data_IF_466010197409
#
_entry.id   IF_466010197409
#
_cell.length_a   1.000
_cell.length_b   1.000
_cell.length_c   1.000
_cell.angle_alpha   90.00
_cell.angle_beta   90.00
_cell.angle_gamma   90.00
#
_symmetry.space_group_name_H-M   'P 1'
#
loop_
_entity.id
_entity.type
_entity.pdbx_description
1 polymer ?
#
# COMPACT_ATOMS: atom_id res chain seq x y z
N UNK A 1 14.71 -21.17 -16.67
CA UNK A 1 13.79 -20.79 -17.15
C UNK A 1 12.41 -20.31 -15.74
N UNK A 2 12.46 -18.80 -15.89
CA UNK A 2 11.59 -18.11 -15.16
C UNK A 2 10.05 -19.20 -15.37
N UNK A 3 9.70 -19.06 -14.15
CA UNK A 3 8.29 -19.63 -13.91
C UNK A 3 7.19 -18.84 -14.50
N UNK A 4 6.17 -19.71 -14.96
CA UNK A 4 4.94 -18.77 -15.48
C UNK A 4 4.37 -17.56 -14.80
N UNK A 5 4.44 -16.47 -14.47
CA UNK A 5 3.38 -15.46 -13.65
C UNK A 5 2.83 -16.00 -13.30
N UNK A 6 1.79 -15.97 -12.07
CA UNK A 6 0.68 -15.77 -11.43
C UNK A 6 -0.98 -15.44 -12.94
N UNK A 7 -2.33 -15.66 -12.61
CA UNK A 7 -2.85 -14.52 -13.27
C UNK A 7 -2.95 -13.70 -12.76
N UNK A 8 -3.33 -12.47 -13.96
CA UNK A 8 -3.43 -11.16 -13.47
C UNK A 8 -4.73 -10.88 -12.32
N UNK A 9 -4.38 -10.40 -11.43
CA UNK A 9 -5.61 -9.65 -10.72
C UNK A 9 -6.29 -9.06 -11.27
N UNK A 10 -6.96 -7.87 -10.73
CA UNK A 10 -7.66 -7.15 -11.20
C UNK A 10 -7.10 -4.99 -11.32
N UNK A 11 -5.95 -5.32 -10.51
CA UNK A 11 -5.34 -3.73 -10.84
C UNK A 11 -3.87 -3.96 -12.00
N UNK A 12 -3.99 -5.35 -12.67
CA UNK A 12 -3.42 -5.77 -13.63
C UNK A 12 -2.06 -5.97 -12.84
N UNK A 13 -1.49 -6.04 -11.74
CA UNK A 13 -0.95 -7.00 -10.97
C UNK A 13 -0.93 -8.63 -10.75
N UNK A 14 0.27 -9.60 -11.22
CA UNK A 14 -0.10 -10.72 -11.09
C UNK A 14 -0.91 -11.66 -9.29
N UNK A 15 -1.37 -12.32 -9.46
CA UNK A 15 -2.01 -12.95 -8.31
C UNK A 15 -1.11 -13.32 -7.62
N UNK A 16 -0.05 -13.01 -7.25
CA UNK A 16 1.14 -13.55 -6.57
C UNK A 16 1.78 -12.66 -5.35
N UNK A 17 2.61 -13.04 -4.74
CA UNK A 17 3.52 -12.45 -3.92
C UNK A 17 4.75 -11.28 -4.20
N UNK A 18 4.71 -10.16 -3.74
CA UNK A 18 5.79 -9.29 -4.52
C UNK A 18 6.59 -8.85 -3.54
N UNK A 19 7.14 -8.25 -3.59
CA UNK A 19 8.55 -7.20 -2.34
C UNK A 19 8.58 -6.05 -2.95
N UNK A 20 8.61 -5.15 -1.49
CA UNK A 20 9.21 -3.64 -2.20
C UNK A 20 10.72 -3.72 -2.68
N UNK A 21 11.14 -2.77 -3.38
CA UNK A 21 12.57 -3.27 -3.75
C UNK A 21 13.63 -2.27 -2.78
N UNK A 22 14.24 -3.04 -1.97
CA UNK A 22 15.59 -2.61 -1.66
C UNK A 22 16.73 -2.92 -2.10
N UNK A 23 17.71 -1.70 -2.21
CA UNK A 23 18.90 -1.90 -3.41
C UNK A 23 19.45 -2.96 -2.91
N UNK A 24 20.00 -3.12 -1.55
CA UNK A 24 20.60 -4.11 -0.73
C UNK A 24 20.31 -5.84 -1.71
N UNK A 25 19.08 -5.83 -1.78
CA UNK A 25 18.52 -7.04 -3.16
C UNK A 25 18.65 -6.99 -4.47
N UNK A 26 18.78 -6.01 -5.40
CA UNK A 26 19.05 -5.54 -6.34
C UNK A 26 19.77 -6.66 -7.39
N UNK A 27 20.78 -7.08 -6.84
CA UNK A 27 21.78 -8.04 -7.48
C UNK A 27 21.71 -9.22 -7.53
N UNK A 28 20.68 -9.68 -6.36
CA UNK A 28 21.07 -10.79 -6.53
C UNK A 28 19.86 -11.36 -7.20
N UNK A 29 18.27 -10.73 -6.94
CA UNK A 29 16.93 -10.38 -7.50
C UNK A 29 17.16 -10.48 -8.89
N UNK A 30 18.40 -9.63 -9.74
CA UNK A 30 18.87 -9.47 -10.88
C UNK A 30 18.95 -10.80 -11.26
N UNK A 31 19.71 -11.45 -10.73
CA UNK A 31 20.53 -12.42 -10.93
C UNK A 31 19.93 -13.79 -10.64
N UNK A 32 18.48 -14.03 -9.94
CA UNK A 32 17.60 -15.14 -10.31
C UNK A 32 16.22 -13.85 -9.98
N UNK A 33 15.41 -14.09 -10.74
CA UNK A 33 14.10 -13.32 -10.60
C UNK A 33 12.68 -14.61 -10.30
N UNK A 34 13.22 -15.35 -10.02
CA UNK A 34 12.18 -16.66 -9.83
C UNK A 34 11.52 -16.37 -8.46
N UNK A 35 11.80 -15.82 -7.38
CA UNK A 35 11.44 -15.99 -5.94
C UNK A 35 10.14 -14.92 -5.93
N UNK A 36 10.31 -13.67 -6.60
CA UNK A 36 8.87 -12.90 -6.37
C UNK A 36 8.10 -12.30 -7.50
N UNK A 37 6.62 -12.21 -7.55
CA UNK A 37 6.19 -12.44 -8.55
C UNK A 37 5.55 -11.05 -8.99
N UNK A 38 6.31 -9.56 -8.69
CA UNK A 38 6.30 -8.63 -9.27
C UNK A 38 6.82 -8.16 -7.95
N UNK A 39 7.37 -6.27 -8.35
CA UNK A 39 7.88 -5.71 -7.40
C UNK A 39 7.59 -4.53 -6.91
N UNK A 40 7.32 -3.23 -5.47
CA UNK A 40 7.12 -2.60 -5.68
C UNK A 40 8.20 -1.73 -5.63
N UNK A 41 8.13 -0.69 -5.77
CA UNK A 41 9.23 1.09 -6.08
C UNK A 41 7.95 2.04 -5.30
N UNK A 42 9.07 2.74 -4.35
CA UNK A 42 8.59 4.14 -4.42
C UNK A 42 8.81 4.95 -5.23
N UNK A 43 7.71 6.08 -5.39
CA UNK A 43 7.85 7.03 -6.94
C UNK A 43 8.76 7.89 -6.77
N UNK A 44 8.95 8.82 -5.50
CA UNK A 44 9.59 9.50 -5.49
C UNK A 44 11.19 9.20 -5.31
N UNK A 45 11.77 7.83 -5.19
CA UNK A 45 13.06 7.52 -5.28
C UNK A 45 13.39 7.74 -6.69
N UNK A 46 12.40 7.63 -7.88
CA UNK A 46 13.21 7.61 -9.33
C UNK A 46 11.88 8.84 -9.69
N UNK A 47 11.89 9.88 -9.59
CA UNK A 47 11.50 11.12 -9.99
C UNK A 47 12.83 12.29 -10.64
N UNK A 48 13.81 11.95 -10.61
CA UNK A 48 14.85 13.10 -11.05
C UNK A 48 15.04 12.62 -12.83
N UNK A 49 15.38 13.80 -13.54
CA UNK A 49 15.82 13.38 -14.96
C UNK A 49 16.68 12.31 -15.57
N UNK A 50 17.22 11.98 -14.30
CA UNK A 50 18.36 10.95 -15.39
C UNK A 50 18.60 10.19 -13.60
N UNK A 51 19.94 9.28 -14.41
CA UNK A 51 20.82 9.20 -13.38
C UNK A 51 20.57 7.22 -12.62
N UNK A 52 21.48 6.72 -12.46
CA UNK A 52 21.80 4.76 -12.21
C UNK A 52 20.34 4.31 -11.29
N UNK A 53 19.34 5.62 -10.86
CA UNK A 53 18.14 4.81 -10.51
C UNK A 53 17.60 4.26 -11.23
N UNK A 54 17.20 5.48 -12.64
CA UNK A 54 16.77 5.29 -13.44
C UNK A 54 16.65 4.08 -14.63
N UNK A 55 17.89 4.17 -14.56
CA UNK A 55 18.48 2.75 -15.09
C UNK A 55 18.36 1.46 -14.58
N UNK A 56 18.55 1.77 -13.30
CA UNK A 56 17.97 0.00 -12.19
C UNK A 56 16.50 0.27 -12.61
N UNK A 57 15.67 1.24 -12.76
CA UNK A 57 14.33 1.24 -12.48
C UNK A 57 13.98 0.21 -13.56
N UNK A 58 14.76 0.75 -14.91
CA UNK A 58 14.38 -0.19 -16.66
C UNK A 58 14.83 -0.93 -16.52
N UNK A 59 15.64 -1.64 -15.83
CA UNK A 59 15.93 -2.99 -15.84
C UNK A 59 14.75 -4.04 -15.15
N UNK A 60 14.47 -3.28 -13.45
CA UNK A 60 13.30 -3.76 -12.95
C UNK A 60 12.27 -4.15 -13.47
N UNK A 61 11.57 -2.82 -14.34
CA UNK A 61 10.72 -2.98 -14.97
C UNK A 61 10.24 -4.10 -16.74
N UNK A 62 12.03 -4.31 -17.16
CA UNK A 62 12.07 -4.96 -17.95
C UNK A 62 11.85 -6.64 -17.79
N UNK A 63 11.87 -7.07 -16.19
CA UNK A 63 12.33 -8.53 -15.32
C UNK A 63 10.97 -8.69 -14.88
N UNK A 64 10.08 -7.56 -14.03
CA UNK A 64 8.97 -7.76 -13.14
C UNK A 64 7.66 -6.77 -13.91
N UNK A 65 6.43 -7.17 -13.61
CA UNK A 65 5.67 -6.33 -13.37
C UNK A 65 5.51 -5.24 -12.00
N UNK A 66 5.34 -3.86 -12.31
CA UNK A 66 5.83 -2.56 -11.31
C UNK A 66 4.37 -2.49 -10.07
N UNK A 67 4.29 -2.68 -9.09
CA UNK A 67 3.66 -1.21 -8.34
C UNK A 67 4.28 -0.10 -8.38
N UNK A 68 4.05 1.28 -7.98
CA UNK A 68 4.48 2.06 -8.31
C UNK A 68 3.85 2.96 -7.23
N UNK A 69 4.48 2.99 -5.92
CA UNK A 69 3.72 3.51 -4.31
C UNK A 69 4.11 4.90 -4.54
N UNK A 70 3.19 5.85 -4.33
CA UNK A 70 3.54 7.28 -3.83
C UNK A 70 3.54 8.02 -2.67
N UNK A 71 4.23 8.32 -2.21
CA UNK A 71 3.92 8.81 -0.51
C UNK A 71 3.81 10.43 -0.47
N UNK A 72 3.80 11.02 -1.37
CA UNK A 72 4.11 12.57 -1.26
C UNK A 72 2.66 13.40 -2.38
N UNK A 73 2.10 13.15 -3.05
CA UNK A 73 0.80 13.43 -3.77
C UNK A 73 0.00 14.29 -2.54
N UNK A 74 -0.09 13.94 -1.66
CA UNK A 74 -1.17 14.66 -0.29
C UNK A 74 -2.44 14.68 -0.68
N UNK A 75 -2.79 13.70 -1.15
CA UNK A 75 -4.45 13.54 -1.37
C UNK A 75 -5.33 14.20 -0.01
N UNK A 76 -5.07 13.84 0.92
CA UNK A 76 -5.84 14.41 2.03
C UNK A 76 -5.01 15.69 2.39
N UNK A 77 -4.42 16.66 1.91
CA UNK A 77 -4.38 17.88 2.09
C UNK A 77 -5.41 19.00 1.99
N UNK A 78 -4.86 19.93 2.22
CA UNK A 78 -6.41 21.23 1.98
C UNK A 78 -6.00 21.77 1.26
N UNK A 79 -4.73 22.03 0.53
CA UNK A 79 -4.16 22.85 -0.79
C UNK A 79 -4.45 21.71 -1.92
N UNK A 80 -4.51 22.66 -2.90
CA UNK A 80 -4.41 22.00 -4.25
C UNK A 80 -3.20 20.94 -4.92
N UNK A 81 -3.67 19.85 -5.60
CA UNK A 81 -2.28 19.19 -5.78
C UNK A 81 -1.33 19.73 -6.81
N UNK A 82 0.26 19.59 -5.87
CA UNK A 82 1.04 20.31 -6.73
C UNK A 82 1.26 19.50 -8.29
N UNK A 83 1.31 19.98 -9.38
CA UNK A 83 0.91 20.06 -10.65
C UNK A 83 2.69 19.73 -11.23
N UNK A 84 3.63 20.43 -10.35
CA UNK A 84 4.83 19.86 -11.01
C UNK A 84 4.85 18.64 -10.48
N UNK A 85 4.90 18.16 -9.34
CA UNK A 85 4.87 16.48 -8.75
C UNK A 85 3.95 15.56 -9.47
N UNK A 86 2.67 15.99 -10.05
CA UNK A 86 1.90 15.27 -10.89
C UNK A 86 2.63 14.88 -12.34
N UNK A 87 3.67 15.85 -12.51
CA UNK A 87 4.27 15.83 -13.77
C UNK A 87 5.34 14.86 -13.99
N UNK A 88 5.97 14.81 -12.61
CA UNK A 88 7.06 13.85 -12.13
C UNK A 88 6.47 12.39 -12.07
N UNK A 89 5.38 12.28 -11.17
CA UNK A 89 4.73 11.04 -11.54
C UNK A 89 4.52 10.71 -13.20
N UNK A 90 3.84 11.40 -13.46
CA UNK A 90 3.26 11.21 -15.41
C UNK A 90 4.23 10.95 -16.07
N UNK A 91 5.47 11.25 -15.82
CA UNK A 91 6.86 11.08 -16.74
C UNK A 91 7.16 9.63 -16.09
N UNK A 92 7.08 9.18 -14.78
CA UNK A 92 7.87 8.14 -14.41
C UNK A 92 6.76 6.93 -14.77
N UNK A 93 5.24 7.15 -14.59
CA UNK A 93 4.33 6.04 -15.18
C UNK A 93 4.81 5.88 -16.75
N UNK A 94 4.62 6.84 -17.28
CA UNK A 94 4.76 6.49 -18.67
C UNK A 94 5.85 6.27 -19.20
N UNK A 95 7.10 6.08 -18.41
CA UNK A 95 8.47 5.61 -18.78
C UNK A 95 8.28 3.97 -18.48
N UNK A 96 7.76 3.61 -17.91
CA UNK A 96 7.89 2.01 -16.98
C UNK A 96 6.55 1.30 -17.23
N UNK A 97 5.35 2.06 -17.50
CA UNK A 97 4.61 1.97 -17.76
C UNK A 97 3.74 0.49 -16.64
N UNK A 98 3.32 0.87 -15.40
CA UNK A 98 3.66 0.09 -14.41
C UNK A 98 2.10 -0.73 -14.07
N UNK A 99 1.89 -1.85 -13.87
CA UNK A 99 1.13 -2.61 -13.52
C UNK A 99 -0.35 -1.88 -12.27
N UNK A 100 0.60 -1.10 -11.45
CA UNK A 100 -0.26 -0.84 -10.25
C UNK A 100 0.30 0.06 -10.27
N UNK A 101 -0.45 1.98 -9.65
CA UNK A 101 -0.40 3.34 -9.35
C UNK A 101 -0.84 3.18 -7.79
N UNK A 102 -0.13 3.50 -7.01
CA UNK A 102 -1.21 3.65 -5.72
C UNK A 102 -0.17 4.88 -4.57
N UNK A 103 -1.16 5.82 -3.56
CA UNK A 103 -1.38 6.78 -2.95
C UNK A 103 -1.95 6.09 -1.98
N UNK A 104 -1.15 7.03 -0.42
CA UNK A 104 -2.04 7.14 0.72
C UNK A 104 -3.14 8.04 0.80
N UNK A 105 -4.25 7.91 1.40
CA UNK A 105 -5.06 9.00 2.33
C UNK A 105 -3.94 9.80 3.13
N UNK A 106 -3.39 10.95 2.90
CA UNK A 106 -2.46 11.32 3.79
C UNK A 106 -2.51 13.04 3.60
N UNK A 107 -1.79 13.55 4.21
CA UNK A 107 -1.20 15.21 3.96
C UNK A 107 0.11 14.79 4.31
N UNK A 108 1.11 15.64 3.48
CA UNK A 108 2.58 15.16 3.12
C UNK A 108 2.89 16.92 3.49
N UNK A 109 2.38 17.76 3.37
CA UNK A 109 2.86 19.25 3.31
C UNK A 109 2.11 20.42 3.82
N UNK A 110 2.56 20.89 5.40
CA UNK A 110 1.72 22.05 6.17
C UNK A 110 2.32 23.19 6.20
N UNK A 111 1.73 24.26 5.81
CA UNK A 111 2.39 25.35 5.54
C UNK A 111 3.88 25.58 5.21
N UNK A 112 3.98 24.64 3.98
CA UNK A 112 5.70 24.61 3.35
C UNK A 112 6.49 23.61 3.92
N UNK A 113 6.01 23.02 5.13
CA UNK A 113 6.91 21.95 5.53
C UNK A 113 6.17 20.51 5.30
N UNK A 114 7.15 19.56 4.48
CA UNK A 114 6.82 18.25 4.57
C UNK A 114 6.99 17.38 5.71
N UNK A 115 5.68 16.62 6.05
CA UNK A 115 6.17 15.82 7.08
C UNK A 115 6.03 14.11 6.75
N UNK A 116 7.38 13.41 7.03
CA UNK A 116 7.09 11.92 6.54
C UNK A 116 6.05 11.02 7.26
N UNK A 117 5.32 11.37 8.51
CA UNK A 117 4.54 10.83 8.87
C UNK A 117 2.79 11.30 8.98
N UNK A 118 1.98 10.59 8.43
CA UNK A 118 0.65 11.11 7.62
C UNK A 118 0.12 11.90 8.70
N UNK A 119 -0.44 12.59 9.05
CA UNK A 119 -1.08 13.42 9.80
C UNK A 119 -2.72 12.95 9.39
N UNK A 120 -3.12 13.04 10.76
CA UNK A 120 -4.41 12.81 10.47
C UNK A 120 -5.50 13.75 9.73
N UNK A 121 -6.34 12.74 8.94
CA UNK A 121 -7.48 13.13 8.28
C UNK A 121 -8.54 13.60 9.54
N UNK A 122 -9.73 14.56 8.86
CA UNK A 122 -10.56 14.49 9.63
C UNK A 122 -11.48 13.71 8.61
N UNK A 123 -12.29 12.78 9.15
CA UNK A 123 -13.11 12.00 8.39
C UNK A 123 -14.90 12.43 8.65
N UNK A 124 -14.58 13.84 7.34
CA UNK A 124 -16.04 14.65 7.41
C UNK A 124 -16.09 14.78 6.48
N UNK A 125 -17.22 15.58 5.84
CA UNK A 125 -17.83 15.39 5.15
C UNK A 125 -17.39 16.68 3.57
N UNK A 126 -16.55 17.73 4.49
CA UNK A 126 -15.37 18.47 3.64
C UNK A 126 -14.78 17.85 3.31
N UNK A 127 -13.71 16.84 4.14
CA UNK A 127 -12.28 16.69 3.81
C UNK A 127 -13.02 15.31 2.58
N UNK A 128 -14.20 14.39 2.42
CA UNK A 128 -14.39 13.95 1.63
C UNK A 128 -14.56 14.42 0.80
N UNK A 129 -15.33 15.46 0.06
CA UNK A 129 -15.37 16.23 -1.01
C UNK A 129 -14.20 16.47 -1.55
N UNK A 130 -13.27 17.11 -0.87
CA UNK A 130 -11.91 17.03 -1.17
C UNK A 130 -11.26 16.53 -1.74
N UNK A 131 -11.05 15.50 -1.24
CA UNK A 131 -10.29 13.77 -1.04
C UNK A 131 -10.99 13.30 -2.66
N UNK A 132 -11.88 13.29 -2.87
CA UNK A 132 -12.61 13.32 -4.18
C UNK A 132 -12.22 13.99 -5.39
N UNK A 133 -12.21 14.87 -5.12
CA UNK A 133 -11.75 16.42 -6.21
C UNK A 133 -10.33 15.92 -6.53
N UNK A 134 -9.58 15.24 -5.54
CA UNK A 134 -8.02 15.02 -5.33
C UNK A 134 -7.74 13.86 -6.07
N UNK A 135 -8.63 12.91 -6.00
CA UNK A 135 -8.41 11.44 -6.45
C UNK A 135 -8.84 11.62 -8.02
N UNK A 136 -9.75 12.48 -8.58
CA UNK A 136 -10.50 12.63 -9.91
C UNK A 136 -9.57 13.62 -10.42
N UNK A 137 -8.84 14.58 -10.21
CA UNK A 137 -7.46 15.55 -10.69
C UNK A 137 -6.51 14.47 -10.92
N UNK A 138 -5.88 13.52 -9.68
CA UNK A 138 -4.95 12.68 -10.21
C UNK A 138 -5.21 11.75 -11.15
N UNK A 139 -6.22 11.31 -11.14
CA UNK A 139 -6.66 9.82 -11.66
C UNK A 139 -6.95 10.72 -13.78
N UNK A 140 -7.10 11.87 -13.53
CA UNK A 140 -7.56 12.41 -15.16
C UNK A 140 -5.80 13.04 -15.94
N UNK A 141 -5.36 13.41 -14.98
CA UNK A 141 -3.93 13.67 -15.04
C UNK A 141 -2.93 12.83 -15.43
N UNK A 142 -2.74 11.80 -14.90
CA UNK A 142 -2.13 10.44 -15.28
C UNK A 142 -2.53 9.18 -16.26
N UNK A 143 -4.03 9.53 -16.46
CA UNK A 143 -4.71 8.76 -17.36
C UNK A 143 -4.78 7.39 -16.86
N UNK A 144 -4.78 6.90 -16.03
CA UNK A 144 -4.65 5.42 -14.86
C UNK A 144 -5.55 5.70 -13.66
N UNK A 145 -6.44 4.42 -13.22
CA UNK A 145 -6.71 4.26 -12.29
C UNK A 145 -5.70 4.27 -11.05
N UNK A 146 -6.11 4.91 -9.91
CA UNK A 146 -5.54 4.97 -8.68
C UNK A 146 -5.93 4.13 -7.80
N UNK A 147 -4.87 3.21 -7.02
CA UNK A 147 -5.50 2.65 -5.83
C UNK A 147 -5.08 3.75 -4.78
N UNK A 148 -5.92 3.42 -3.94
CA UNK A 148 -6.00 4.61 -2.67
C UNK A 148 -5.98 3.65 -1.36
N UNK A 149 -4.41 3.81 -0.43
CA UNK A 149 -4.56 3.12 0.92
C UNK A 149 -4.69 3.86 1.60
N UNK A 150 -5.58 2.60 3.30
CA UNK A 150 -5.50 2.85 4.12
C UNK A 150 -4.70 3.52 4.90
N UNK A 151 -4.42 4.51 5.67
CA UNK A 151 -3.75 4.77 6.84
C UNK A 151 -3.99 3.86 8.19
N UNK A 152 -2.42 3.72 8.69
CA UNK A 152 -2.18 3.97 10.29
C UNK A 152 -2.91 5.34 11.01
N UNK A 153 -3.49 4.84 11.73
CA UNK A 153 -4.01 6.36 12.60
C UNK A 153 -3.67 5.84 14.09
N UNK A 154 -3.50 6.82 14.54
CA UNK A 154 -2.81 7.14 15.93
C UNK A 154 -4.13 8.08 17.14
N UNK A 155 -4.41 8.90 16.13
CA UNK A 155 -5.37 10.13 17.15
C UNK A 155 -7.05 9.79 16.02
N UNK A 156 -7.79 10.11 16.61
CA UNK A 156 -9.56 10.43 16.32
C UNK A 156 -9.61 11.81 16.63
N UNK A 157 -9.83 12.12 15.51
CA UNK A 157 -10.62 13.99 15.23
C UNK A 157 -11.84 13.80 15.82
N UNK A 158 -12.14 14.28 16.92
CA UNK A 158 -13.52 14.99 17.26
C UNK A 158 -14.61 15.09 16.31
N UNK A 159 -13.70 15.75 15.12
CA UNK A 159 -14.67 16.43 14.02
C UNK A 159 -14.79 15.23 12.96
N UNK A 160 -14.42 14.08 13.06
CA UNK A 160 -14.83 12.90 11.91
C UNK A 160 -16.24 12.57 12.61
N UNK A 161 -16.92 12.21 11.23
CA UNK A 161 -18.20 12.36 11.61
C UNK A 161 -18.95 10.61 11.05
N UNK A 162 -17.81 10.17 9.44
CA UNK A 162 -17.59 9.17 8.84
C UNK A 162 -16.74 8.31 9.57
N UNK A 163 -17.07 7.17 9.91
CA UNK A 163 -16.10 5.59 9.89
C UNK A 163 -15.29 5.62 8.84
N UNK A 164 -13.63 5.51 9.39
CA UNK A 164 -12.83 5.13 8.35
C UNK A 164 -13.06 4.52 6.62
N UNK A 165 -13.56 3.42 7.59
CA UNK A 165 -14.09 1.90 6.13
C UNK A 165 -14.74 2.83 5.05
N UNK A 166 -15.58 3.40 5.98
CA UNK A 166 -17.48 3.99 4.80
C UNK A 166 -16.68 5.36 4.06
N UNK A 167 -15.59 5.81 4.97
CA UNK A 167 -14.85 7.42 4.39
C UNK A 167 -14.09 7.04 2.98
N UNK A 168 -13.45 5.79 3.09
CA UNK A 168 -12.72 5.01 2.07
C UNK A 168 -13.42 4.73 1.12
N UNK A 169 -14.38 3.98 1.31
CA UNK A 169 -15.41 3.07 0.79
C UNK A 169 -16.30 4.13 -0.12
N UNK A 170 -16.70 5.29 0.19
CA UNK A 170 -17.39 5.93 -0.37
C UNK A 170 -16.47 7.34 -1.30
N UNK A 171 -15.23 7.36 -1.32
CA UNK A 171 -14.44 7.66 -2.18
C UNK A 171 -14.48 6.85 -3.25
N UNK A 172 -13.79 5.57 -3.04
CA UNK A 172 -13.89 4.91 -4.34
C UNK A 172 -15.11 4.15 -5.04
N UNK A 173 -16.29 4.81 -4.62
CA UNK A 173 -17.42 4.50 -5.25
C UNK A 173 -17.60 6.07 -5.52
N UNK A 174 -17.04 7.05 -5.48
CA UNK A 174 -17.28 8.14 -6.24
C UNK A 174 -16.51 8.61 -7.47
N UNK A 175 -15.39 8.07 -7.52
CA UNK A 175 -13.78 8.06 -8.42
C UNK A 175 -13.85 7.33 -8.86
N UNK A 176 -14.20 6.32 -8.79
CA UNK A 176 -13.76 4.50 -9.45
C UNK A 176 -12.45 4.51 -9.15
N UNK A 177 -11.70 4.98 -8.32
CA UNK A 177 -10.29 4.25 -7.58
C UNK A 177 -10.40 2.97 -7.09
N UNK A 178 -9.10 2.41 -7.10
CA UNK A 178 -9.35 1.30 -6.41
C UNK A 178 -8.77 1.38 -4.99
N UNK A 179 -8.55 0.27 -4.03
CA UNK A 179 -8.35 0.22 -2.79
C UNK A 179 -6.88 -0.92 -2.53
N UNK A 180 -6.02 -0.09 -2.01
CA UNK A 180 -4.96 -0.48 -2.15
C UNK A 180 -4.71 -0.96 -0.14
N UNK A 181 -4.85 -2.06 0.03
CA UNK A 181 -5.75 -2.74 1.89
C UNK A 181 -4.09 -2.85 2.50
N UNK A 182 -3.54 -2.06 3.64
CA UNK A 182 -2.53 -2.62 3.82
C UNK A 182 -3.15 -2.98 5.74
N UNK A 183 -3.12 -4.20 5.48
CA UNK A 183 -3.53 -5.40 6.66
C UNK A 183 -2.78 -4.55 7.99
N UNK A 184 -1.34 -3.92 7.87
CA UNK A 184 -0.56 -3.29 9.29
C UNK A 184 -1.25 -2.66 9.81
N UNK A 185 -1.47 -1.79 8.87
CA UNK A 185 -2.29 0.07 9.13
C UNK A 185 -3.53 -0.36 10.12
N UNK A 186 -4.68 -1.54 9.49
CA UNK A 186 -6.05 -2.31 9.89
C UNK A 186 -5.91 -2.59 11.17
N UNK A 187 -4.78 -3.31 11.25
CA UNK A 187 -3.90 -3.94 12.63
C UNK A 187 -3.98 -2.99 13.85
N UNK A 188 -2.48 -1.96 13.02
CA UNK A 188 -2.26 -1.02 14.47
C UNK A 188 -3.48 -0.53 14.57
N UNK A 189 -4.18 0.62 14.12
CA UNK A 189 -5.51 1.23 13.66
C UNK A 189 -6.54 0.61 14.69
N UNK A 190 -6.72 -0.80 14.95
CA UNK A 190 -7.99 -1.50 15.13
C UNK A 190 -7.19 -1.36 16.92
N UNK A 191 -5.99 -1.85 16.75
CA UNK A 191 -5.24 -2.34 18.50
C UNK A 191 -5.03 -1.10 18.91
N UNK A 192 -4.85 0.42 18.14
CA UNK A 192 -4.80 1.39 19.31
C UNK A 192 -6.06 2.29 19.49
N UNK A 193 -7.10 1.92 18.32
CA UNK A 193 -8.13 2.63 19.12
C UNK A 193 -9.36 1.68 19.89
N UNK A 194 -8.72 0.21 19.94
CA UNK A 194 -9.90 -0.70 20.09
C UNK A 194 -11.09 -1.31 19.03
N UNK A 195 -11.05 -0.90 17.83
CA UNK A 195 -11.76 -1.10 17.24
C UNK A 195 -12.12 -2.31 16.43
N UNK A 196 -13.32 -3.36 16.64
CA UNK A 196 -13.73 -4.45 15.76
C UNK A 196 -12.78 -4.59 14.38
N UNK A 197 -11.91 -5.38 14.20
CA UNK A 197 -11.48 -5.43 12.81
C UNK A 197 -13.02 -6.17 11.68
N UNK A 198 -13.40 -6.56 12.11
CA UNK A 198 -14.77 -7.62 11.46
C UNK A 198 -15.72 -6.44 11.11
N UNK A 199 -15.91 -5.22 11.93
CA UNK A 199 -16.99 -4.34 11.51
C UNK A 199 -16.43 -3.38 10.83
N UNK A 200 -15.09 -3.20 10.71
CA UNK A 200 -14.21 -2.08 10.08
C UNK A 200 -14.24 -3.08 8.49
N UNK A 201 -13.96 -4.24 8.57
CA UNK A 201 -13.22 -4.83 7.14
C UNK A 201 -15.10 -5.15 6.59
N UNK A 202 -16.26 -5.16 7.39
CA UNK A 202 -17.87 -5.28 6.62
C UNK A 202 -18.07 -3.91 6.16
N UNK A 203 -17.72 -2.95 6.43
CA UNK A 203 -17.64 -1.66 5.81
C UNK A 203 -17.11 -1.35 4.26
N UNK A 204 -15.49 -1.58 4.33
CA UNK A 204 -14.92 -1.92 3.49
C UNK A 204 -15.72 -1.99 2.18
N UNK A 205 -15.03 -1.32 1.19
CA UNK A 205 -14.66 -1.82 -0.42
C UNK A 205 -13.69 -2.72 -0.78
N UNK A 206 -14.03 -3.96 -0.09
CA UNK A 206 -13.46 -5.25 -0.11
C UNK A 206 -12.97 -5.52 -1.65
N UNK A 207 -14.39 -5.36 -2.69
CA UNK A 207 -14.74 -5.94 -4.01
C UNK A 207 -13.63 -4.38 -4.54
N UNK A 208 -13.02 -3.74 -4.46
CA UNK A 208 -12.23 -2.82 -5.06
C UNK A 208 -10.27 -2.77 -4.49
N UNK A 209 -10.25 -3.95 -3.80
CA UNK A 209 -9.07 -3.71 -3.59
C UNK A 209 -8.15 -4.78 -4.69
N UNK A 210 -7.23 -3.76 -4.90
CA UNK A 210 -6.16 -4.11 -5.96
C UNK A 210 -5.02 -5.08 -5.88
N UNK A 211 -4.65 -4.69 -4.19
CA UNK A 211 -3.18 -4.43 -3.65
C UNK A 211 -3.41 -4.95 -2.62
N UNK A 212 -2.93 -5.67 -1.99
CA UNK A 212 -2.83 -5.73 -0.38
C UNK A 212 -0.87 -5.83 0.33
N UNK A 213 -0.67 -4.88 1.04
CA UNK A 213 0.33 -4.85 1.95
C UNK A 213 0.24 -5.25 2.91
N UNK A 214 1.53 -6.40 3.15
CA UNK A 214 1.70 -6.70 4.43
C UNK A 214 3.02 -6.03 5.80
N UNK A 215 3.34 -5.59 6.27
CA UNK A 215 4.22 -5.52 6.91
C UNK A 215 4.43 -6.05 8.55
N UNK A 216 5.64 -5.65 9.35
CA UNK A 216 5.43 -5.64 11.06
C UNK A 216 5.54 -4.29 11.63
N UNK A 217 5.33 -3.82 12.65
CA UNK A 217 5.21 -2.83 13.74
C UNK A 217 5.70 -3.04 14.81
N UNK A 218 6.14 -1.69 15.14
CA UNK A 218 6.91 -1.93 16.59
C UNK A 218 6.09 -1.80 17.82
N UNK A 219 6.80 -2.29 18.70
CA UNK A 219 5.97 -2.27 20.41
C UNK A 219 6.52 -1.34 20.59
N UNK A 220 5.37 -0.03 21.09
CA UNK A 220 6.18 1.04 22.17
C UNK A 220 5.00 0.97 23.50
N UNK A 221 5.44 1.78 24.78
CA UNK A 221 4.30 2.05 25.55
C UNK A 221 4.37 3.41 25.52
N UNK A 222 3.00 3.78 25.78
CA UNK A 222 2.75 5.07 25.86
C UNK A 222 3.30 5.79 27.25
N UNK A 223 2.98 6.51 27.48
CA UNK A 223 3.42 7.83 28.82
C UNK A 223 2.31 7.47 30.30
N UNK A 224 1.10 6.49 29.75
CA UNK A 224 -0.34 5.95 30.54
C UNK A 224 0.41 4.64 30.79
N UNK A 225 1.46 3.67 30.40
CA UNK A 225 1.62 2.38 31.00
C UNK A 225 0.86 1.50 29.69
N UNK A 226 0.25 2.00 28.45
CA UNK A 226 -0.38 0.99 27.53
C UNK A 226 0.54 1.01 26.38
N UNK A 227 0.31 -0.26 25.36
CA UNK A 227 1.11 -1.06 24.58
C UNK A 227 0.20 0.13 23.64
N UNK A 228 1.32 0.34 22.57
CA UNK A 228 1.10 1.36 21.28
C UNK A 228 1.85 0.30 20.59
N UNK A 229 1.02 0.50 19.30
CA UNK A 229 1.44 -0.20 17.97
C UNK A 229 2.20 1.24 17.24
N UNK A 230 3.47 0.90 16.88
CA UNK A 230 3.74 2.13 15.46
C UNK A 230 4.47 0.94 14.66
N UNK A 231 3.86 2.37 13.54
CA UNK A 231 3.85 1.69 12.24
C UNK A 231 5.26 2.09 11.35
N UNK A 232 6.14 1.23 11.47
CA UNK A 232 7.85 1.73 11.67
C UNK A 232 8.03 0.36 10.35
N UNK A 233 7.61 -0.45 9.82
CA UNK A 233 7.77 -1.33 8.39
C UNK A 233 9.22 -2.11 8.51
N UNK A 234 9.34 -1.97 10.22
CA UNK A 234 11.02 -2.09 10.70
C UNK A 234 10.92 -3.67 11.45
N UNK A 235 9.90 -4.58 11.76
CA UNK A 235 9.45 -5.67 11.91
C UNK A 235 9.06 -7.01 10.94
N UNK A 236 9.94 -7.84 11.35
CA UNK A 236 8.94 -9.10 10.20
C UNK A 236 7.06 -8.80 10.56
N UNK A 237 6.64 -9.75 9.46
CA UNK A 237 4.87 -10.03 9.43
C UNK A 237 4.60 -10.48 10.40
N UNK A 238 3.42 -9.69 11.31
CA UNK A 238 3.08 -10.54 12.60
C UNK A 238 2.35 -11.59 12.25
N UNK A 239 1.91 -12.41 13.32
CA UNK A 239 1.34 -13.31 13.24
C UNK A 239 -0.28 -13.04 13.22
N UNK A 240 -0.74 -12.41 13.77
CA UNK A 240 -2.41 -11.48 13.36
C UNK A 240 -2.41 -10.67 12.59
N UNK A 241 -1.27 -9.98 11.17
CA UNK A 241 -1.18 -9.63 10.52
C UNK A 241 -1.70 -10.99 9.15
N UNK A 242 -0.80 -11.95 9.22
CA UNK A 242 -0.71 -12.84 8.47
C UNK A 242 -2.46 -13.69 8.69
N UNK A 243 -2.66 -14.06 9.77
CA UNK A 243 -4.47 -14.36 9.76
C UNK A 243 -5.56 -13.46 9.22
N UNK A 244 -5.40 -11.89 9.34
CA UNK A 244 -6.06 -11.12 8.91
C UNK A 244 -6.21 -11.30 7.22
N UNK A 245 -4.35 -11.81 6.72
CA UNK A 245 -4.66 -12.01 5.05
C UNK A 245 -5.43 -12.91 4.63
N UNK A 246 -5.32 -14.01 5.91
CA UNK A 246 -5.96 -15.23 5.42
C UNK A 246 -7.55 -14.93 5.63
N UNK A 247 -8.42 -14.30 6.32
CA UNK A 247 -9.39 -14.13 6.37
C UNK A 247 -9.84 -12.82 5.55
N UNK A 248 -8.82 -12.16 5.22
CA UNK A 248 -9.53 -11.28 3.79
C UNK A 248 -9.57 -12.21 2.88
N UNK A 249 -8.72 -12.92 2.43
CA UNK A 249 -8.66 -14.33 1.61
C UNK A 249 -9.90 -14.93 1.21
N UNK A 250 -10.45 -15.38 2.25
CA UNK A 250 -11.29 -16.37 2.83
C UNK A 250 -12.72 -15.20 2.22
N UNK A 251 -12.77 -13.91 2.55
CA UNK A 251 -14.14 -13.33 2.30
C UNK A 251 -13.85 -12.42 0.83
N UNK A 252 -13.27 -12.32 -0.11
CA UNK A 252 -13.11 -11.49 -1.04
C UNK A 252 -12.38 -12.02 -1.80
N UNK A 253 -11.47 -13.18 -1.87
CA UNK A 253 -10.82 -14.39 -2.39
C UNK A 253 -9.14 -13.69 -2.63
N UNK A 254 -8.74 -14.29 -3.61
CA UNK A 254 -6.80 -14.05 -3.33
C UNK A 254 -6.57 -12.52 -3.92
N UNK A 255 -5.84 -11.36 -3.42
CA UNK A 255 -5.60 -10.52 -4.41
C UNK A 255 -4.01 -10.19 -4.41
N UNK A 256 -3.57 -9.51 -5.00
CA UNK A 256 -1.98 -9.11 -5.23
C UNK A 256 -1.00 -8.96 -3.96
N UNK A 257 -0.15 -9.39 -3.05
CA UNK A 257 0.15 -9.31 -1.93
C UNK A 257 1.66 -8.63 -1.86
N UNK A 258 2.05 -7.50 -1.42
CA UNK A 258 3.37 -7.37 -1.63
C UNK A 258 3.56 -7.29 0.09
N UNK A 259 5.11 -8.16 0.46
CA UNK A 259 5.61 -7.58 1.65
C UNK A 259 6.69 -6.03 2.02
N UNK A 260 6.43 -5.48 2.81
CA UNK A 260 6.97 -4.57 3.62
C UNK A 260 7.88 -4.69 3.93
N UNK A 261 9.21 -3.85 3.96
CA UNK A 261 10.00 -3.44 4.62
C UNK A 261 11.45 -2.21 4.86
N UNK A 262 10.99 -1.88 5.26
CA UNK A 262 11.09 0.05 4.90
C UNK A 262 12.25 0.30 5.92
N UNK A 263 12.42 -0.19 6.89
CA UNK A 263 13.48 0.15 7.63
C UNK A 263 13.97 -1.41 8.41
N UNK A 264 15.30 -1.43 8.77
CA UNK A 264 15.92 -2.13 9.14
C UNK A 264 15.90 -3.76 8.17
N UNK A 265 16.11 -3.46 6.93
CA UNK A 265 15.83 -4.46 5.53
C UNK A 265 17.00 -5.05 5.88
N UNK A 266 15.90 -6.52 6.27
CA UNK A 266 16.53 -7.87 6.61
C UNK A 266 17.47 -8.69 4.93
N UNK A 267 18.09 -9.58 5.44
CA UNK A 267 19.22 -10.17 4.36
C UNK A 267 17.57 -10.73 3.54
N UNK A 268 17.77 -10.94 1.89
CA UNK A 268 17.10 -11.16 1.45
C UNK A 268 16.50 -12.78 1.59
N UNK A 269 17.32 -13.39 1.85
CA UNK A 269 16.99 -14.84 2.46
C UNK A 269 15.70 -15.07 3.34
N UNK A 270 15.12 -14.13 4.41
CA UNK A 270 14.44 -13.80 5.51
C UNK A 270 13.46 -13.09 4.76
N UNK A 271 13.16 -12.17 4.01
CA UNK A 271 12.17 -11.15 3.25
C UNK A 271 11.50 -12.43 2.28
N UNK A 272 12.42 -13.52 2.00
CA UNK A 272 12.04 -14.67 0.97
C UNK A 272 10.91 -15.81 1.68
N UNK A 273 11.11 -15.52 3.13
CA UNK A 273 10.89 -16.85 3.97
C UNK A 273 9.34 -16.09 4.22
N UNK A 274 9.29 -14.76 3.97
CA UNK A 274 7.86 -14.20 4.36
C UNK A 274 7.26 -13.66 3.01
N UNK A 275 7.75 -14.03 2.24
CA UNK A 275 6.77 -14.73 0.70
C UNK A 275 6.26 -15.37 0.54
N UNK A 276 7.21 -16.87 1.17
CA UNK A 276 6.57 -18.20 1.29
C UNK A 276 5.69 -18.29 2.41
N UNK A 277 5.60 -17.47 3.37
CA UNK A 277 4.47 -17.84 4.75
C UNK A 277 3.67 -16.91 4.22
N UNK A 278 3.17 -16.11 3.31
CA UNK A 278 2.64 -14.89 2.75
C UNK A 278 1.69 -16.15 2.05
N UNK A 279 2.24 -16.88 1.05
CA UNK A 279 1.81 -17.91 -0.14
C UNK A 279 1.34 -18.73 0.29
N UNK A 280 1.71 -19.33 1.77
CA UNK A 280 1.15 -20.65 2.44
C UNK A 280 -0.36 -20.38 3.25
N UNK A 281 -0.37 -19.10 3.58
CA UNK A 281 -1.69 -18.14 4.07
C UNK A 281 -2.59 -18.42 2.94
N UNK A 282 -2.53 -17.92 1.98
CA UNK A 282 -3.23 -17.51 0.53
C UNK A 282 -3.72 -18.85 0.53
N UNK A 283 -2.93 -19.70 0.36
CA UNK A 283 -3.10 -21.05 -0.14
C UNK A 283 -4.40 -22.21 0.57
N UNK A 284 -3.51 -21.77 1.72
CA UNK A 284 -4.69 -22.19 2.99
C UNK A 284 -6.18 -21.75 2.91
N UNK A 285 -6.38 -20.74 2.83
CA UNK A 285 -7.59 -19.60 2.89
C UNK A 285 -8.35 -20.16 1.76
N UNK A 286 -7.42 -20.44 0.55
CA UNK A 286 -8.39 -20.63 -0.60
C UNK A 286 -9.00 -21.78 -0.29
N UNK A 287 -7.84 -23.11 -0.12
CA UNK A 287 -8.85 -24.62 0.42
C UNK A 287 -10.00 -24.40 1.16
N UNK A 288 -9.52 -23.28 2.36
CA UNK A 288 -10.89 -23.87 3.48
C UNK A 288 -12.16 -23.11 2.89
N UNK A 289 -12.50 -21.84 2.11
CA UNK A 289 -13.20 -21.44 0.85
C UNK A 289 -14.41 -22.88 0.25
N UNK A 290 -13.14 -23.53 -0.35
CA UNK A 290 -13.86 -24.59 -1.62
C UNK A 290 -14.15 -25.59 -0.77
N UNK A 291 -13.96 -26.28 0.67
CA UNK A 291 -14.89 -27.45 0.99
C UNK A 291 -16.24 -26.84 1.96
#
# INVERSE_FOLDING_TARGET
MTPPLPPIGPAGLPLGVGIGLKREHCSALLADPSPVDFIEVHAENFMSEGGPNLALLDRIAETWPLSIHGVALSLGGEAPLDRAHLLRLRRLIDRVQPASFSEHLAWSSHDGTYFNDLLPVAYDTGTLQRVISHVDEAQDFLGRQLLLENPSTYVELATSTWHEAEFLAEIARKTGCGMLLDLNNLYISSHNHGWPIDDWLGRFALDKVGEIHLAGHEQVTDEAGRPLLIDSHGDAVSAPVYDLLAQVTALDGHRPVLIERDNNVPPLAELLAEVETARACIARAANAGAA
#
